data_IF_751232329872
#
_entry.id   IF_751232329872
#
_cell.length_a   1.000
_cell.length_b   1.000
_cell.length_c   1.000
_cell.angle_alpha   90.00
_cell.angle_beta   90.00
_cell.angle_gamma   90.00
#
_symmetry.space_group_name_H-M   'P 1'
#
loop_
_entity.id
_entity.type
_entity.pdbx_description
1 polymer ?
#
# COMPACT_ATOMS: atom_id res chain seq x y z
N UNK A 1 -46.59 -18.76 -29.30
CA UNK A 1 -46.67 -18.47 -31.08
C UNK A 1 -44.92 -17.82 -30.80
N UNK A 2 -43.57 -18.77 -31.08
CA UNK A 2 -42.91 -18.69 -32.56
C UNK A 2 -41.78 -17.59 -32.07
N UNK A 3 -40.50 -17.33 -32.18
CA UNK A 3 -40.14 -18.64 -32.95
C UNK A 3 -38.48 -18.65 -32.34
N UNK A 4 -37.54 -19.85 -32.59
CA UNK A 4 -36.00 -20.09 -32.13
C UNK A 4 -35.16 -18.83 -32.96
N UNK A 5 -34.13 -19.00 -32.35
CA UNK A 5 -32.75 -18.61 -33.22
C UNK A 5 -32.06 -19.08 -32.51
N UNK A 6 -31.76 -20.25 -32.60
CA UNK A 6 -30.12 -21.25 -32.03
C UNK A 6 -29.45 -20.90 -33.42
N UNK A 7 -28.15 -20.48 -33.39
CA UNK A 7 -27.09 -20.19 -34.34
C UNK A 7 -25.31 -20.97 -33.68
N UNK A 8 -25.34 -22.19 -34.47
CA UNK A 8 -24.29 -23.08 -34.31
C UNK A 8 -23.25 -23.11 -35.37
N UNK A 9 -21.80 -23.52 -34.53
CA UNK A 9 -21.06 -23.53 -35.19
C UNK A 9 -19.76 -22.95 -35.50
N UNK A 10 -18.40 -22.65 -35.38
CA UNK A 10 -17.60 -23.67 -35.68
C UNK A 10 -16.07 -24.12 -34.66
N UNK A 11 -15.80 -25.35 -34.93
CA UNK A 11 -14.65 -26.10 -33.87
C UNK A 11 -13.76 -25.39 -35.30
N UNK A 12 -12.58 -25.16 -34.34
CA UNK A 12 -11.03 -25.53 -34.81
C UNK A 12 -9.75 -25.83 -33.94
N UNK A 13 -10.04 -27.04 -33.65
CA UNK A 13 -8.80 -27.73 -33.17
C UNK A 13 -7.53 -28.38 -33.61
N UNK A 14 -6.37 -27.65 -32.92
CA UNK A 14 -5.06 -28.08 -33.44
C UNK A 14 -4.47 -28.63 -32.09
N UNK A 15 -4.55 -29.67 -32.51
CA UNK A 15 -3.42 -30.04 -31.59
C UNK A 15 -2.10 -30.70 -32.20
N UNK A 16 -0.47 -30.31 -31.79
CA UNK A 16 0.24 -30.78 -31.55
C UNK A 16 1.38 -31.45 -30.70
N UNK A 17 1.12 -32.82 -30.52
CA UNK A 17 2.12 -33.69 -29.64
C UNK A 17 3.34 -33.63 -30.12
N UNK A 18 4.37 -33.33 -29.06
CA UNK A 18 5.53 -33.38 -29.02
C UNK A 18 6.43 -34.34 -27.39
N UNK A 19 6.91 -35.40 -27.85
CA UNK A 19 7.49 -35.79 -26.93
C UNK A 19 8.72 -36.22 -26.25
N UNK A 20 9.58 -36.63 -25.54
CA UNK A 20 10.81 -36.88 -25.29
C UNK A 20 11.71 -36.02 -24.54
N UNK A 21 12.04 -36.10 -23.11
CA UNK A 21 13.40 -36.84 -22.82
C UNK A 21 14.07 -35.67 -21.86
N UNK A 22 14.29 -36.59 -21.01
CA UNK A 22 15.73 -36.12 -19.89
C UNK A 22 16.15 -34.75 -18.82
N UNK A 23 15.67 -35.41 -17.80
CA UNK A 23 17.32 -35.35 -16.73
C UNK A 23 17.86 -34.63 -16.65
N UNK A 24 18.39 -33.12 -16.28
CA UNK A 24 19.22 -33.01 -15.76
C UNK A 24 19.11 -32.51 -13.96
N UNK A 25 20.27 -33.18 -13.25
CA UNK A 25 20.23 -32.74 -12.26
C UNK A 25 21.41 -31.73 -12.12
N UNK A 26 21.17 -30.27 -11.16
CA UNK A 26 21.74 -29.55 -10.90
C UNK A 26 21.48 -28.28 -10.21
N UNK A 27 22.14 -28.57 -9.00
CA UNK A 27 22.13 -27.53 -7.82
C UNK A 27 21.14 -26.41 -8.01
N UNK A 28 20.22 -26.62 -7.01
CA UNK A 28 19.30 -25.68 -6.36
C UNK A 28 20.14 -24.69 -5.93
N UNK A 29 20.71 -23.65 -6.52
CA UNK A 29 21.54 -21.81 -6.02
C UNK A 29 20.08 -22.24 -4.74
N UNK A 30 20.54 -22.57 -3.59
CA UNK A 30 19.80 -21.43 -2.80
C UNK A 30 20.90 -19.96 -2.30
N UNK A 31 20.29 -19.05 -4.13
CA UNK A 31 20.68 -17.84 -3.81
C UNK A 31 19.31 -17.38 -2.99
N UNK A 32 19.66 -16.97 -1.72
CA UNK A 32 18.98 -16.68 -1.05
C UNK A 32 18.21 -15.76 -1.60
N UNK A 33 16.71 -15.93 -1.33
CA UNK A 33 15.82 -15.47 -1.34
C UNK A 33 15.70 -15.26 -0.08
N UNK A 34 16.58 -13.65 0.28
CA UNK A 34 15.95 -12.58 0.93
C UNK A 34 14.71 -12.44 0.06
N UNK A 35 13.58 -12.97 0.23
CA UNK A 35 12.40 -12.66 -0.15
C UNK A 35 12.71 -10.96 -0.60
N UNK A 36 12.48 -10.86 -0.99
CA UNK A 36 12.11 -9.37 -1.24
C UNK A 36 10.48 -9.17 -1.01
N UNK A 37 10.47 -8.87 0.33
CA UNK A 37 9.88 -8.76 1.47
C UNK A 37 9.37 -7.79 0.89
N UNK A 38 8.57 -7.08 0.20
CA UNK A 38 8.59 -5.91 -0.68
C UNK A 38 8.65 -4.54 -0.16
N UNK A 39 10.18 -4.33 0.08
CA UNK A 39 10.07 -2.77 1.11
C UNK A 39 9.11 -1.91 0.44
N UNK A 40 7.51 -2.49 0.54
CA UNK A 40 6.30 -1.83 -0.02
C UNK A 40 5.87 -0.58 1.16
N UNK A 41 6.69 0.54 1.23
CA UNK A 41 6.60 1.53 2.12
C UNK A 41 5.68 1.90 1.44
N UNK A 42 3.92 2.37 2.33
CA UNK A 42 2.66 2.60 2.19
C UNK A 42 2.25 2.99 3.25
N UNK A 43 1.27 4.20 2.92
CA UNK A 43 0.80 4.91 3.80
C UNK A 43 -1.16 5.00 3.18
N UNK A 44 -1.52 4.25 4.26
CA UNK A 44 -3.09 4.09 4.17
C UNK A 44 -4.26 5.38 5.13
N UNK A 45 -4.89 5.88 4.09
CA UNK A 45 -5.74 6.83 4.85
C UNK A 45 -7.66 5.42 5.27
N UNK A 46 -7.62 4.95 6.33
CA UNK A 46 -8.63 4.08 6.28
C UNK A 46 -8.15 2.70 5.95
N UNK A 47 -8.66 2.65 4.26
CA UNK A 47 -8.07 1.05 3.67
C UNK A 47 -7.57 1.62 2.31
N UNK A 48 -7.45 2.71 2.01
CA UNK A 48 -7.39 3.73 0.82
C UNK A 48 -5.56 3.85 0.75
N UNK A 49 -4.92 3.17 -0.47
CA UNK A 49 -3.68 3.13 -0.50
C UNK A 49 -3.36 5.35 -0.88
N UNK A 50 -2.82 6.32 -0.13
CA UNK A 50 -2.21 7.61 -0.83
C UNK A 50 -0.90 7.81 -0.94
N UNK A 51 0.04 7.08 -0.55
CA UNK A 51 1.53 6.85 -0.83
C UNK A 51 1.71 5.56 -1.21
N UNK A 52 2.90 5.37 -2.14
CA UNK A 52 3.67 3.90 -2.06
C UNK A 52 2.61 3.04 -2.95
N UNK A 53 3.06 1.97 -3.46
CA UNK A 53 1.94 0.48 -3.73
C UNK A 53 1.42 1.17 -5.29
N UNK A 54 0.33 1.37 -5.41
CA UNK A 54 -0.68 1.40 -6.59
C UNK A 54 -1.04 3.44 -6.60
N UNK A 55 -0.64 4.05 -5.40
CA UNK A 55 -0.93 5.75 -5.19
C UNK A 55 0.15 6.20 -5.84
N UNK A 56 1.49 5.65 -5.63
CA UNK A 56 2.96 6.63 -6.39
C UNK A 56 3.02 7.30 -5.08
N UNK A 57 4.35 8.44 -5.35
CA UNK A 57 4.65 9.24 -4.54
C UNK A 57 4.50 10.61 -4.98
N UNK A 58 3.11 10.55 -5.15
CA UNK A 58 2.51 12.14 -5.78
C UNK A 58 2.27 13.24 -4.49
N UNK A 59 2.11 12.42 -3.59
CA UNK A 59 2.07 13.20 -2.21
C UNK A 59 3.14 13.61 -0.70
N UNK A 60 4.16 12.82 -1.78
CA UNK A 60 5.56 12.86 -0.99
C UNK A 60 6.00 14.33 -0.75
N UNK A 61 6.17 14.64 0.64
CA UNK A 61 6.35 16.11 1.68
C UNK A 61 5.65 17.05 1.02
N UNK A 62 4.43 16.78 0.17
CA UNK A 62 3.11 17.64 0.19
C UNK A 62 2.34 17.74 1.70
N UNK A 63 2.05 19.20 1.67
CA UNK A 63 1.08 19.60 3.00
C UNK A 63 -0.61 18.58 2.29
N UNK A 64 -1.11 17.80 2.26
CA UNK A 64 -2.06 17.29 1.86
C UNK A 64 -3.31 17.59 2.97
N UNK A 65 -4.45 17.84 2.50
CA UNK A 65 -5.59 18.02 3.06
C UNK A 65 -6.21 16.95 3.49
N UNK A 66 -6.92 16.50 4.54
CA UNK A 66 -7.31 15.34 5.06
C UNK A 66 -8.84 15.22 4.65
N UNK A 67 -8.71 14.42 4.57
CA UNK A 67 -10.04 13.73 3.50
C UNK A 67 -11.51 13.77 4.78
N UNK A 68 -12.73 14.49 4.66
CA UNK A 68 -13.47 14.48 5.72
C UNK A 68 -14.20 12.90 5.63
N UNK A 69 -14.54 12.68 6.96
CA UNK A 69 -15.07 11.25 7.37
C UNK A 69 -13.54 10.28 7.73
N UNK A 70 -12.81 10.44 7.54
CA UNK A 70 -11.19 9.62 7.54
C UNK A 70 -11.54 9.24 8.99
N UNK A 71 -10.85 8.12 9.38
CA UNK A 71 -10.88 7.30 10.77
C UNK A 71 -9.58 7.05 11.24
N UNK A 72 -8.72 6.44 10.38
CA UNK A 72 -7.48 6.28 10.62
C UNK A 72 -6.58 6.38 9.75
N UNK A 73 -5.09 6.09 9.97
CA UNK A 73 -4.04 6.60 9.20
C UNK A 73 -3.59 5.05 9.71
N UNK A 74 -2.28 4.22 8.62
CA UNK A 74 -1.61 3.24 8.71
C UNK A 74 -0.54 3.37 8.07
N UNK A 75 0.84 3.49 8.78
CA UNK A 75 2.19 3.27 7.71
C UNK A 75 2.98 2.09 7.86
N UNK A 76 3.17 1.60 6.65
CA UNK A 76 4.14 0.24 6.63
C UNK A 76 5.52 0.82 6.19
N UNK A 77 6.49 0.19 6.58
CA UNK A 77 7.79 0.94 6.25
C UNK A 77 8.39 0.61 7.40
N UNK A 78 9.73 1.39 7.16
CA UNK A 78 10.62 1.88 7.98
C UNK A 78 11.63 3.37 7.99
N UNK A 79 10.79 3.83 6.32
CA UNK A 79 11.69 4.79 5.62
C UNK A 79 10.86 5.99 5.55
N UNK A 80 9.55 5.32 5.89
CA UNK A 80 8.26 6.34 5.85
C UNK A 80 7.68 7.29 7.41
N UNK A 81 7.31 8.12 7.40
CA UNK A 81 6.42 8.73 8.43
C UNK A 81 5.29 9.72 7.92
N UNK A 82 4.32 9.54 8.65
CA UNK A 82 3.28 10.83 8.42
C UNK A 82 2.83 11.69 10.14
N UNK A 83 3.07 12.97 9.72
CA UNK A 83 2.42 13.48 10.59
C UNK A 83 1.03 14.33 10.42
N UNK A 84 0.36 13.90 11.38
CA UNK A 84 -0.93 14.43 10.81
C UNK A 84 -1.39 15.95 12.07
N UNK A 85 -1.41 17.06 11.45
CA UNK A 85 -1.83 18.44 11.86
C UNK A 85 -3.26 18.71 12.22
N UNK A 86 -3.85 19.41 13.26
CA UNK A 86 -4.73 20.06 13.53
C UNK A 86 -5.48 20.96 12.72
N UNK A 87 -4.43 22.00 11.99
CA UNK A 87 -4.75 22.91 11.11
C UNK A 87 -4.41 22.51 10.04
N UNK A 88 -5.39 23.03 8.98
CA UNK A 88 -5.01 22.51 7.45
C UNK A 88 -3.61 24.03 6.72
N UNK A 89 -2.78 23.37 7.50
CA UNK A 89 -1.48 24.16 6.80
C UNK A 89 -0.06 22.59 7.34
N UNK A 90 0.14 22.00 7.65
CA UNK A 90 0.94 21.19 8.05
C UNK A 90 2.00 22.05 8.95
N UNK A 91 1.69 22.41 9.98
CA UNK A 91 1.89 23.26 11.01
C UNK A 91 1.36 22.89 11.93
N UNK A 92 2.42 22.78 13.40
CA UNK A 92 2.02 22.33 14.32
C UNK A 92 1.34 23.51 15.02
N UNK A 93 0.33 23.18 16.17
CA UNK A 93 -0.62 23.84 16.71
C UNK A 93 -0.42 23.27 17.78
N UNK A 94 -0.20 24.18 18.55
CA UNK A 94 0.09 24.03 20.17
C UNK A 94 0.27 22.63 20.38
N UNK A 95 1.09 21.58 20.13
CA UNK A 95 1.17 20.44 20.27
C UNK A 95 -0.05 19.39 19.98
N UNK A 96 -0.83 20.08 19.12
CA UNK A 96 -1.65 18.98 18.15
C UNK A 96 -1.15 18.68 17.05
N UNK A 97 -0.26 17.78 17.08
CA UNK A 97 0.55 17.20 15.92
C UNK A 97 0.72 15.81 16.33
N UNK A 98 0.31 15.01 15.55
CA UNK A 98 0.89 13.42 16.25
C UNK A 98 1.57 12.79 14.92
N UNK A 99 2.36 12.03 14.68
CA UNK A 99 3.47 11.20 14.33
C UNK A 99 2.71 9.82 13.95
N UNK A 100 2.71 9.47 13.18
CA UNK A 100 2.50 7.80 12.68
C UNK A 100 3.58 7.14 12.13
N UNK A 101 4.26 5.95 12.17
CA UNK A 101 5.19 5.52 11.74
C UNK A 101 6.66 6.12 12.06
N UNK A 102 7.89 5.58 11.47
CA UNK A 102 9.08 5.82 12.38
C UNK A 102 9.99 5.61 11.10
N UNK A 103 11.14 6.52 11.34
CA UNK A 103 12.30 6.59 10.13
C UNK A 103 13.36 5.41 11.26
N UNK A 104 13.22 4.36 10.98
CA UNK A 104 13.83 3.63 12.06
C UNK A 104 14.53 1.96 11.41
N UNK A 105 15.35 2.15 10.59
CA UNK A 105 15.94 0.76 9.70
C UNK A 105 16.11 -0.30 11.10
N UNK A 106 15.99 0.05 11.90
CA UNK A 106 16.42 -1.29 12.85
C UNK A 106 15.05 -2.20 13.02
N UNK A 107 13.64 -1.42 12.72
CA UNK A 107 12.75 -2.56 12.57
C UNK A 107 12.59 -3.07 11.44
N UNK A 108 11.74 -4.49 11.49
CA UNK A 108 11.29 -4.99 10.23
C UNK A 108 10.82 -4.09 9.27
N UNK A 109 11.10 -4.23 8.00
CA UNK A 109 10.35 -3.71 6.80
C UNK A 109 8.79 -3.59 6.65
N UNK A 110 8.28 -4.46 7.06
CA UNK A 110 6.80 -4.89 7.24
C UNK A 110 6.08 -4.52 8.10
N UNK A 111 6.94 -3.47 8.98
CA UNK A 111 6.50 -3.43 10.75
C UNK A 111 5.04 -1.98 9.95
N UNK A 112 3.83 -1.87 11.14
CA UNK A 112 2.77 -1.18 10.49
C UNK A 112 2.84 -0.42 11.81
N UNK A 113 2.47 0.73 11.62
CA UNK A 113 2.30 1.79 12.97
C UNK A 113 1.02 2.05 12.01
N UNK A 114 0.08 2.26 13.35
CA UNK A 114 -1.64 3.03 12.84
C UNK A 114 -1.89 3.75 14.29
N UNK A 115 -2.51 4.24 13.80
CA UNK A 115 -3.76 5.17 14.90
C UNK A 115 -4.87 5.52 14.58
N UNK A 116 -6.33 5.27 15.18
CA UNK A 116 -7.32 5.80 14.89
C UNK A 116 -7.40 7.01 15.57
N UNK A 117 -8.45 7.90 15.08
CA UNK A 117 -8.75 9.60 15.22
C UNK A 117 -9.63 9.13 16.61
N UNK A 118 -10.08 8.73 16.97
CA UNK A 118 -11.47 8.26 18.14
C UNK A 118 -9.86 7.47 19.37
N UNK A 119 -8.77 7.69 19.27
CA UNK A 119 -7.38 6.99 20.17
C UNK A 119 -7.41 8.47 21.11
N UNK A 120 -7.13 9.59 20.47
CA UNK A 120 -6.42 10.53 21.13
C UNK A 120 -8.06 11.63 20.42
N UNK A 121 -8.09 12.47 21.63
CA UNK A 121 -10.05 13.69 21.67
C UNK A 121 -9.57 14.74 20.48
N UNK A 122 -8.13 15.28 19.91
CA UNK A 122 -8.44 15.94 18.88
C UNK A 122 -7.60 15.35 17.66
N UNK A 123 -7.69 14.07 17.68
CA UNK A 123 -7.14 13.60 15.90
C UNK A 123 -8.12 13.38 15.31
N UNK A 124 -9.58 13.54 16.00
CA UNK A 124 -11.14 13.74 15.26
C UNK A 124 -10.83 15.35 14.08
N UNK A 125 -10.48 15.72 14.95
CA UNK A 125 -10.46 17.50 14.34
C UNK A 125 -8.98 17.37 13.66
N UNK A 126 -8.46 16.54 13.55
CA UNK A 126 -7.34 17.03 12.10
C UNK A 126 -7.83 17.18 11.08
N UNK A 127 -7.19 18.16 10.64
CA UNK A 127 -7.63 18.73 8.99
C UNK A 127 -6.50 18.69 7.91
N UNK A 128 -5.23 18.32 7.82
CA UNK A 128 -3.90 18.04 6.96
C UNK A 128 -3.19 17.26 7.49
N UNK A 129 -2.51 16.22 7.02
CA UNK A 129 -1.66 15.72 6.84
C UNK A 129 -0.13 15.47 6.04
N UNK A 130 0.88 15.33 6.50
CA UNK A 130 2.37 15.63 5.64
C UNK A 130 3.00 14.07 5.73
N UNK A 131 3.27 13.56 4.61
CA UNK A 131 4.22 11.82 4.22
C UNK A 131 5.64 12.80 4.08
N UNK A 132 6.20 12.17 5.08
CA UNK A 132 7.78 12.65 4.57
C UNK A 132 8.55 11.28 4.57
N UNK A 133 9.32 11.00 3.48
CA UNK A 133 10.52 9.88 3.57
C UNK A 133 11.62 10.66 4.53
N UNK A 134 12.35 9.57 5.07
CA UNK A 134 13.64 9.34 5.90
C UNK A 134 14.63 8.33 5.46
#
# INVERSE_FOLDING_TARGET
MVLLAVATMALATLALVGHSGLRGGGEATVGSAVELASFSEEVKLDNEVVFGGSAGDKDLNGCMDLPPGKRSISVKGTNTKVTLYMLRRCKDYTGHSHQVGSCDASRHPDHVEQVNFGDHGWLQNAQSYQIEQC
#
